data_IF_270213268495
#
_entry.id   IF_270213268495
#
_cell.length_a   1.000
_cell.length_b   1.000
_cell.length_c   1.000
_cell.angle_alpha   90.00
_cell.angle_beta   90.00
_cell.angle_gamma   90.00
#
_symmetry.space_group_name_H-M   'P 1'
#
loop_
_entity.id
_entity.type
_entity.pdbx_description
1 polymer ?
#
# COMPACT_ATOMS: atom_id res chain seq x y z
N UNK A 1 -6.72 -27.50 3.38
CA UNK A 1 -5.15 -27.78 2.67
C UNK A 1 -4.73 -29.27 3.34
N UNK A 2 -4.19 -30.19 2.63
CA UNK A 2 -3.82 -31.18 3.42
C UNK A 2 -2.79 -30.81 4.82
N UNK A 3 -2.72 -31.09 5.65
CA UNK A 3 -1.75 -30.74 6.59
C UNK A 3 -1.80 -29.22 7.20
N UNK A 4 -2.55 -28.65 6.91
CA UNK A 4 -2.91 -26.70 7.44
C UNK A 4 -3.96 -26.54 7.66
N UNK A 5 -4.21 -25.50 8.84
CA UNK A 5 -5.34 -24.78 9.32
C UNK A 5 -5.06 -23.35 8.54
N UNK A 6 -6.44 -23.00 7.95
CA UNK A 6 -6.67 -21.10 7.77
C UNK A 6 -7.71 -21.05 8.95
N UNK A 7 -7.12 -19.55 9.53
CA UNK A 7 -8.63 -19.40 11.15
C UNK A 7 -8.27 -18.29 10.51
N UNK A 8 -9.39 -17.77 10.80
CA UNK A 8 -10.02 -16.17 10.88
C UNK A 8 -10.10 -15.49 11.96
N UNK A 9 -9.99 -14.57 12.15
CA UNK A 9 -10.52 -13.97 13.97
C UNK A 9 -10.40 -12.40 13.66
N UNK A 10 -11.41 -11.85 14.44
CA UNK A 10 -11.34 -10.27 14.23
C UNK A 10 -9.96 -9.83 15.24
N UNK A 11 -10.01 -8.69 15.11
CA UNK A 11 -8.76 -8.06 15.85
C UNK A 11 -9.36 -7.61 17.38
N UNK A 12 -10.68 -7.57 17.84
CA UNK A 12 -10.76 -7.44 19.07
C UNK A 12 -11.08 -8.84 20.09
N UNK A 13 -10.52 -10.01 19.39
CA UNK A 13 -10.89 -11.48 20.10
C UNK A 13 -9.36 -12.00 20.66
N UNK A 14 -9.36 -11.24 21.59
CA UNK A 14 -7.69 -11.66 22.86
C UNK A 14 -7.59 -13.22 22.55
N UNK A 15 -8.50 -13.83 22.90
CA UNK A 15 -8.29 -15.44 22.96
C UNK A 15 -7.94 -15.96 21.87
N UNK A 16 -8.73 -15.34 20.50
CA UNK A 16 -8.31 -16.21 19.39
C UNK A 16 -7.19 -15.97 18.45
N UNK A 17 -6.79 -14.49 19.10
CA UNK A 17 -5.26 -14.27 18.59
C UNK A 17 -4.37 -14.85 19.49
N UNK A 18 -4.36 -15.28 20.91
CA UNK A 18 -3.45 -15.55 21.56
C UNK A 18 -3.36 -16.99 21.73
N UNK A 19 -4.49 -17.71 21.04
CA UNK A 19 -4.83 -19.10 21.62
C UNK A 19 -3.93 -20.38 20.99
N UNK A 20 -3.20 -19.87 19.57
CA UNK A 20 -2.86 -20.84 18.16
C UNK A 20 -0.93 -20.64 18.45
N UNK A 21 -0.63 -21.52 18.07
CA UNK A 21 1.08 -21.50 17.46
C UNK A 21 0.60 -20.90 16.02
N UNK A 22 1.07 -19.89 15.19
CA UNK A 22 0.75 -19.59 14.12
C UNK A 22 2.23 -19.20 13.46
N UNK A 23 2.33 -20.14 11.90
CA UNK A 23 3.23 -19.71 10.85
C UNK A 23 3.57 -18.64 10.45
N UNK A 24 2.46 -18.37 9.81
CA UNK A 24 1.86 -17.46 8.50
C UNK A 24 1.31 -16.26 9.31
N UNK A 25 1.19 -14.90 9.36
CA UNK A 25 0.01 -13.92 9.88
C UNK A 25 -0.16 -13.03 8.90
N UNK A 26 -1.57 -12.60 8.64
CA UNK A 26 -1.92 -11.81 7.87
C UNK A 26 -2.88 -11.07 8.33
N UNK A 27 -2.05 -9.74 8.73
CA UNK A 27 -3.63 -8.52 9.20
C UNK A 27 -3.18 -7.86 7.93
N UNK A 28 -5.22 -7.48 7.74
CA UNK A 28 -6.01 -7.23 6.56
C UNK A 28 -6.33 -5.64 7.41
N UNK A 29 -6.22 -4.19 7.02
CA UNK A 29 -7.26 -3.33 7.08
C UNK A 29 -6.47 -2.99 8.69
N UNK A 30 -4.90 -2.73 8.70
CA UNK A 30 -4.12 -2.82 10.27
C UNK A 30 -4.75 -1.79 10.97
N UNK A 31 -5.05 -0.44 10.30
CA UNK A 31 -5.09 0.99 10.73
C UNK A 31 -6.37 0.86 11.42
N UNK A 32 -7.09 0.11 10.98
CA UNK A 32 -8.85 -0.27 11.36
C UNK A 32 -8.82 -0.68 12.90
N UNK A 33 -8.11 -1.30 13.09
CA UNK A 33 -7.66 -2.26 14.48
C UNK A 33 -8.06 -1.73 15.49
N UNK A 34 -8.93 -2.16 16.67
CA UNK A 34 -8.92 -1.38 17.92
C UNK A 34 -7.32 -1.60 18.57
N UNK A 35 -7.19 -0.88 19.29
CA UNK A 35 -5.82 -0.23 19.42
C UNK A 35 -5.46 -1.08 21.16
N UNK A 36 -6.37 -1.62 21.63
CA UNK A 36 -6.29 -2.96 22.36
C UNK A 36 -7.26 -4.16 21.95
N UNK A 37 -7.13 -5.38 22.00
CA UNK A 37 -7.80 -6.71 22.12
C UNK A 37 -8.30 -6.75 23.79
N UNK A 38 -9.58 -6.50 23.57
CA UNK A 38 -9.97 -5.92 25.03
C UNK A 38 -9.53 -5.20 26.29
N UNK A 39 -8.42 -6.03 27.75
CA UNK A 39 -7.68 -5.74 28.35
C UNK A 39 -6.30 -6.53 27.68
N UNK A 40 -6.08 -6.80 26.86
CA UNK A 40 -4.69 -7.54 26.56
C UNK A 40 -3.84 -6.88 25.54
N UNK A 41 -3.91 -5.68 25.38
CA UNK A 41 -3.11 -5.20 24.49
C UNK A 41 -3.28 -5.13 23.11
N UNK A 42 -2.56 -4.55 22.71
CA UNK A 42 -2.06 -4.95 21.09
C UNK A 42 -2.15 -5.98 19.87
N UNK A 43 -3.42 -5.70 19.69
CA UNK A 43 -3.83 -7.46 18.63
C UNK A 43 -2.93 -7.63 17.71
N UNK A 44 -1.83 -6.95 17.19
CA UNK A 44 -0.65 -7.34 16.60
C UNK A 44 0.40 -7.81 17.28
N UNK A 45 0.79 -7.49 18.61
CA UNK A 45 1.67 -7.61 19.48
C UNK A 45 1.21 -9.53 19.77
N UNK A 46 -0.05 -9.22 20.05
CA UNK A 46 -0.54 -10.49 20.34
C UNK A 46 -0.89 -11.83 19.58
N UNK A 47 -0.72 -11.62 18.44
CA UNK A 47 -0.84 -12.58 17.17
C UNK A 47 0.72 -13.05 16.91
N UNK A 48 1.30 -11.98 17.14
CA UNK A 48 3.04 -12.40 16.39
C UNK A 48 3.52 -12.76 17.53
N UNK A 49 3.38 -12.96 19.03
CA UNK A 49 3.95 -13.32 19.95
C UNK A 49 3.91 -14.68 19.58
N UNK A 50 2.70 -15.43 18.84
CA UNK A 50 2.19 -16.56 18.73
C UNK A 50 3.57 -17.14 17.54
N UNK A 51 3.71 -17.08 17.05
CA UNK A 51 5.37 -17.22 15.78
C UNK A 51 6.38 -17.62 16.47
N UNK A 52 6.48 -17.73 17.90
CA UNK A 52 7.52 -17.48 18.31
C UNK A 52 8.29 -19.01 18.13
N UNK A 53 7.65 -20.34 18.38
CA UNK A 53 7.81 -21.72 17.56
C UNK A 53 8.28 -21.76 16.64
N UNK A 54 8.24 -20.90 15.31
CA UNK A 54 8.34 -20.93 13.89
C UNK A 54 9.70 -20.09 13.47
N UNK A 55 11.03 -20.64 13.36
CA UNK A 55 12.25 -20.31 12.63
C UNK A 55 11.85 -19.51 11.40
N UNK A 56 10.75 -20.20 10.86
CA UNK A 56 10.46 -19.36 9.63
C UNK A 56 8.97 -19.36 9.43
N UNK A 57 8.69 -18.29 10.80
CA UNK A 57 7.27 -17.39 10.94
C UNK A 57 7.58 -16.04 9.88
N UNK A 58 6.63 -15.37 8.98
CA UNK A 58 6.38 -14.65 8.31
C UNK A 58 4.77 -13.98 8.82
N UNK A 59 5.02 -12.67 8.94
CA UNK A 59 3.86 -11.76 8.98
C UNK A 59 3.72 -10.48 7.69
N UNK A 60 2.58 -10.49 7.70
CA UNK A 60 2.38 -9.14 6.63
C UNK A 60 1.22 -8.70 7.31
N UNK A 61 1.34 -7.37 7.27
CA UNK A 61 0.37 -6.17 7.59
C UNK A 61 -0.05 -5.20 6.33
N UNK A 62 -1.58 -5.54 6.23
CA UNK A 62 -1.54 -4.19 4.61
C UNK A 62 -2.91 -3.60 5.47
N UNK A 63 -2.89 -2.31 4.87
CA UNK A 63 -3.73 -1.04 5.04
C UNK A 63 -3.61 0.03 4.35
N UNK A 64 -4.93 0.78 4.24
CA UNK A 64 -4.69 2.17 3.47
C UNK A 64 -4.71 2.85 5.41
N UNK A 65 -3.13 3.76 5.15
CA UNK A 65 -3.16 4.63 6.22
C UNK A 65 -4.23 5.83 6.87
N UNK A 66 -4.36 6.16 7.82
CA UNK A 66 -5.91 7.14 8.19
C UNK A 66 -5.37 8.16 8.90
N UNK A 67 -4.61 8.36 9.94
CA UNK A 67 -4.26 9.42 9.89
C UNK A 67 -2.68 9.57 10.60
N UNK A 68 -2.10 10.49 9.69
CA UNK A 68 -1.14 10.93 9.64
C UNK A 68 -0.50 10.79 11.39
N UNK A 69 1.22 10.12 10.92
CA UNK A 69 1.77 10.19 12.58
C UNK A 69 0.66 8.80 13.60
N UNK A 70 -0.25 8.68 13.52
CA UNK A 70 -0.91 7.52 14.61
C UNK A 70 -1.44 6.53 13.52
N UNK A 71 -0.90 6.65 12.12
CA UNK A 71 -1.31 5.09 11.72
C UNK A 71 -0.42 4.24 12.07
N UNK A 72 -0.65 2.61 12.39
CA UNK A 72 0.27 2.09 12.90
C UNK A 72 0.23 1.37 11.20
N UNK A 73 0.13 1.28 10.01
CA UNK A 73 0.80 0.63 8.95
C UNK A 73 1.45 2.10 8.40
N UNK A 74 1.42 3.08 8.54
CA UNK A 74 2.28 3.91 8.18
C UNK A 74 3.99 3.70 8.92
N UNK A 75 3.53 3.98 10.34
CA UNK A 75 5.23 3.19 11.18
C UNK A 75 5.61 2.28 10.87
N UNK A 76 4.73 0.94 10.30
CA UNK A 76 5.36 0.39 9.90
C UNK A 76 5.97 -0.22 8.53
N UNK A 77 5.77 0.78 7.72
CA UNK A 77 6.64 1.13 6.42
C UNK A 77 7.78 2.07 6.52
N UNK A 78 8.02 3.03 7.61
CA UNK A 78 8.94 3.84 8.28
C UNK A 78 9.86 2.86 8.68
N UNK A 79 9.63 1.84 9.62
CA UNK A 79 10.42 0.96 10.11
C UNK A 79 11.23 -0.36 9.12
N UNK A 80 10.52 -0.14 7.76
CA UNK A 80 10.76 -1.09 6.71
C UNK A 80 12.21 -0.42 5.81
N UNK A 81 12.00 -1.46 4.69
CA UNK A 81 12.41 -0.83 3.57
C UNK A 81 12.58 0.13 2.61
N UNK A 82 10.84 0.83 3.06
CA UNK A 82 10.66 1.92 2.14
C UNK A 82 10.30 2.10 0.62
N UNK A 83 10.09 0.65 0.26
CA UNK A 83 10.08 0.32 -1.50
C UNK A 83 9.02 1.39 -2.01
N UNK A 84 9.09 1.60 -2.98
CA UNK A 84 8.01 2.85 -3.77
C UNK A 84 8.12 2.08 -5.56
N UNK A 85 7.15 2.20 -6.11
CA UNK A 85 6.82 0.93 -7.63
C UNK A 85 7.06 2.45 -8.22
N UNK A 86 8.36 2.24 -9.41
CA UNK A 86 8.64 2.79 -10.20
C UNK A 86 8.27 2.20 -11.50
N UNK A 87 7.73 3.37 -12.69
CA UNK A 87 7.67 3.09 -13.61
C UNK A 87 8.52 3.53 -14.64
N UNK A 88 9.48 2.36 -15.66
CA UNK A 88 9.68 3.37 -16.78
C UNK A 88 8.91 4.09 -17.63
N UNK A 89 10.26 5.37 -17.90
CA UNK A 89 9.49 6.31 -19.14
C UNK A 89 9.69 5.86 -20.29
N UNK A 90 8.60 5.49 -21.18
CA UNK A 90 8.68 5.15 -22.64
C UNK A 90 9.93 5.88 -23.25
N UNK A 91 9.98 7.50 -23.03
CA UNK A 91 10.71 8.11 -24.17
C UNK A 91 12.44 8.52 -23.37
N UNK A 92 12.56 8.23 -22.12
CA UNK A 92 14.00 8.47 -21.39
C UNK A 92 14.34 7.48 -21.31
N UNK A 93 13.57 6.34 -20.59
CA UNK A 93 14.20 5.47 -19.47
C UNK A 93 13.70 5.24 -18.76
N UNK A 94 14.40 6.41 -17.99
CA UNK A 94 14.18 6.11 -16.34
C UNK A 94 12.85 5.94 -15.76
N UNK A 95 13.24 5.55 -14.55
CA UNK A 95 12.66 5.05 -13.94
C UNK A 95 11.76 6.13 -12.59
N UNK A 96 10.43 6.40 -12.45
CA UNK A 96 9.88 7.42 -11.64
C UNK A 96 8.40 6.57 -11.23
N UNK A 97 7.85 6.97 -9.84
CA UNK A 97 7.12 7.00 -9.04
C UNK A 97 5.94 8.05 -9.84
N UNK A 98 4.57 7.34 -10.62
CA UNK A 98 3.60 7.87 -10.64
C UNK A 98 2.75 8.59 -9.43
N UNK A 99 2.84 9.80 -9.11
CA UNK A 99 2.46 10.64 -8.28
C UNK A 99 1.38 11.46 -8.71
N UNK A 100 0.26 12.40 -7.88
CA UNK A 100 -0.51 13.50 -8.22
C UNK A 100 0.25 14.32 -9.05
N UNK A 101 1.19 14.90 -8.65
CA UNK A 101 2.39 15.77 -9.00
C UNK A 101 2.39 16.41 -10.25
N UNK A 102 2.55 14.85 -10.96
CA UNK A 102 3.13 14.56 -12.36
C UNK A 102 1.74 14.19 -13.14
N UNK A 103 0.47 14.37 -12.52
CA UNK A 103 -0.53 13.98 -13.76
C UNK A 103 -0.97 15.59 -13.45
N UNK A 104 -1.74 15.44 -14.68
CA UNK A 104 -2.05 16.76 -15.56
C UNK A 104 -3.48 16.99 -16.20
N UNK A 105 -4.39 17.40 -15.79
CA UNK A 105 -6.01 16.96 -16.81
C UNK A 105 -5.77 18.84 -16.99
N UNK A 106 -7.41 18.59 -17.78
CA UNK A 106 -7.93 19.43 -18.70
C UNK A 106 -9.43 19.45 -18.38
N UNK A 107 -10.05 20.00 -17.97
CA UNK A 107 -11.71 20.25 -17.07
C UNK A 107 -12.51 21.21 -17.94
N UNK A 108 -13.94 20.89 -18.63
CA UNK A 108 -14.44 21.92 -18.58
C UNK A 108 -15.56 21.61 -17.65
N UNK A 109 -16.14 23.16 -17.84
CA UNK A 109 -17.53 23.67 -16.58
C UNK A 109 -18.68 23.23 -17.38
N UNK A 110 -19.04 22.92 -16.89
CA UNK A 110 -20.92 23.28 -17.28
C UNK A 110 -21.82 23.61 -16.27
N UNK A 111 -22.82 23.85 -16.52
CA UNK A 111 -23.82 24.04 -15.42
C UNK A 111 -24.99 23.44 -15.12
N UNK A 112 -25.55 22.45 -14.17
CA UNK A 112 -26.78 21.66 -14.12
C UNK A 112 -27.85 22.19 -13.53
N UNK A 113 -28.28 22.91 -13.44
CA UNK A 113 -29.04 23.19 -13.12
C UNK A 113 -28.13 24.42 -12.17
N UNK A 114 -28.47 24.54 -10.85
CA UNK A 114 -27.87 25.32 -9.91
C UNK A 114 -26.36 24.86 -9.56
N UNK A 115 -25.64 23.83 -10.18
CA UNK A 115 -24.76 23.49 -9.73
C UNK A 115 -23.63 23.29 -10.92
N UNK A 116 -22.37 23.30 -10.46
CA UNK A 116 -21.28 23.04 -11.66
C UNK A 116 -20.80 22.49 -11.74
N UNK A 117 -20.95 21.54 -13.24
CA UNK A 117 -20.40 20.34 -13.29
C UNK A 117 -19.25 20.25 -13.75
N UNK A 118 -17.81 19.50 -13.27
CA UNK A 118 -16.80 19.47 -14.34
C UNK A 118 -16.63 18.35 -14.76
N UNK A 119 -16.32 17.92 -16.08
CA UNK A 119 -16.30 16.88 -16.70
C UNK A 119 -14.28 17.08 -17.40
N UNK A 120 -13.82 15.95 -16.74
CA UNK A 120 -12.17 15.93 -17.50
C UNK A 120 -12.38 15.54 -18.91
N UNK A 121 -11.91 15.94 -19.64
CA UNK A 121 -11.70 16.01 -20.74
C UNK A 121 -10.02 15.54 -21.27
N UNK A 122 -9.14 15.39 -20.95
CA UNK A 122 -8.05 15.36 -21.49
C UNK A 122 -7.32 14.99 -19.77
N UNK A 123 -6.55 13.92 -19.60
CA UNK A 123 -5.23 13.19 -18.59
C UNK A 123 -4.31 12.72 -18.97
N UNK A 124 -3.07 13.26 -18.46
CA UNK A 124 -1.96 12.87 -18.97
C UNK A 124 -0.66 12.96 -17.80
N UNK A 125 0.31 11.73 -18.32
CA UNK A 125 1.57 12.13 -17.12
C UNK A 125 2.26 12.76 -17.91
N UNK A 126 3.30 13.82 -16.90
CA UNK A 126 4.68 14.21 -17.10
C UNK A 126 5.66 13.58 -16.81
N UNK A 127 6.58 12.89 -17.37
CA UNK A 127 7.87 12.50 -16.81
C UNK A 127 8.73 13.88 -16.13
N UNK A 128 8.92 13.09 -14.73
CA UNK A 128 10.11 14.38 -14.36
C UNK A 128 11.47 14.24 -14.54
N UNK A 129 12.11 13.62 -15.15
CA UNK A 129 12.73 13.58 -15.98
C UNK A 129 13.32 14.00 -16.89
N UNK A 130 12.62 13.95 -17.85
CA UNK A 130 12.67 14.80 -19.08
C UNK A 130 11.37 15.60 -19.95
N UNK A 131 10.54 15.32 -18.96
CA UNK A 131 9.09 16.20 -19.36
C UNK A 131 8.40 15.95 -20.37
N UNK A 132 8.77 14.95 -20.99
CA UNK A 132 7.58 14.32 -21.80
C UNK A 132 6.55 14.05 -21.30
N UNK A 133 5.25 13.81 -22.36
CA UNK A 133 4.01 13.40 -21.10
C UNK A 133 3.79 12.23 -22.13
N UNK A 134 3.14 11.44 -21.65
CA UNK A 134 2.50 9.94 -22.02
C UNK A 134 1.18 10.00 -21.22
N UNK A 135 0.10 9.15 -21.88
CA UNK A 135 -1.16 8.96 -22.13
C UNK A 135 -1.19 7.48 -20.45
N UNK A 136 -2.38 7.37 -19.83
CA UNK A 136 -2.40 6.89 -18.93
C UNK A 136 -2.11 4.60 -19.71
N UNK A 137 -2.72 4.44 -20.75
CA UNK A 137 -1.99 3.21 -21.13
C UNK A 137 -1.13 2.93 -21.91
N UNK A 138 -0.35 3.98 -21.79
CA UNK A 138 1.46 4.05 -22.71
C UNK A 138 2.31 4.04 -21.21
N UNK A 139 1.69 4.32 -19.96
CA UNK A 139 2.78 4.67 -19.07
C UNK A 139 2.09 3.44 -17.98
N UNK A 140 0.91 2.81 -18.20
CA UNK A 140 1.05 1.61 -17.02
C UNK A 140 1.26 0.39 -18.07
N UNK A 141 1.75 0.67 -19.26
CA UNK A 141 2.44 -0.53 -20.12
C UNK A 141 3.71 -0.82 -20.08
N UNK A 142 4.27 -0.18 -19.32
CA UNK A 142 6.05 -0.06 -19.24
C UNK A 142 6.00 -0.61 -17.99
N UNK A 143 7.36 -1.84 -18.22
CA UNK A 143 8.07 -2.09 -17.23
C UNK A 143 8.20 -1.22 -15.81
N UNK A 144 7.95 -2.17 -14.44
CA UNK A 144 8.48 -1.31 -13.59
C UNK A 144 8.74 -2.48 -12.61
N UNK A 145 9.27 -1.56 -11.50
CA UNK A 145 9.82 -2.41 -10.32
C UNK A 145 10.10 -1.66 -9.32
N UNK A 146 9.80 -2.41 -7.68
CA UNK A 146 10.26 -1.68 -6.36
C UNK A 146 11.75 -1.35 -6.40
N UNK A 147 11.43 -0.02 -5.81
CA UNK A 147 12.70 0.32 -5.71
C UNK A 147 12.98 0.73 -4.05
N UNK A 148 13.89 0.28 -3.28
CA UNK A 148 13.94 0.74 -1.67
C UNK A 148 14.89 1.99 -1.51
N UNK A 149 14.11 2.66 -0.74
CA UNK A 149 14.91 3.73 -0.14
C UNK A 149 15.24 3.53 1.11
N UNK A 150 15.38 2.73 1.93
CA UNK A 150 15.96 1.74 3.19
C UNK A 150 16.20 0.93 3.01
N UNK A 151 17.37 0.01 1.96
CA UNK A 151 17.54 -1.23 2.05
C UNK A 151 18.13 -1.74 2.93
N UNK A 152 18.85 -1.18 3.86
CA UNK A 152 19.44 -1.75 4.98
C UNK A 152 18.74 -2.41 6.26
N UNK A 153 16.95 -1.68 5.80
CA UNK A 153 16.58 -2.27 7.16
C UNK A 153 15.84 -3.33 7.07
N UNK A 154 15.72 -3.78 5.71
CA UNK A 154 15.98 -5.50 5.69
C UNK A 154 17.01 -6.09 6.08
N UNK A 155 18.61 -6.11 6.26
CA UNK A 155 19.74 -6.69 6.85
C UNK A 155 19.36 -6.94 8.08
N UNK A 156 18.87 -5.48 8.61
CA UNK A 156 18.81 -5.20 9.85
C UNK A 156 17.73 -5.96 11.01
N UNK A 157 16.24 -6.24 10.02
CA UNK A 157 15.17 -6.36 10.82
C UNK A 157 14.80 -7.60 10.09
N UNK A 158 15.17 -7.88 8.76
CA UNK A 158 14.69 -8.44 8.25
C UNK A 158 12.76 -8.14 7.40
N UNK A 159 12.86 -6.97 7.69
CA UNK A 159 11.29 -6.53 7.07
C UNK A 159 11.53 -5.58 5.57
N UNK A 160 10.61 -6.01 4.77
CA UNK A 160 9.88 -5.02 3.98
C UNK A 160 8.96 -4.39 3.97
N UNK A 161 8.76 -3.51 3.29
CA UNK A 161 7.91 -2.22 3.26
C UNK A 161 7.84 -1.82 1.46
N UNK A 162 6.24 -1.29 1.70
CA UNK A 162 5.80 -1.09 0.32
C UNK A 162 4.92 -0.30 0.53
N UNK A 163 5.25 0.98 -0.57
CA UNK A 163 4.03 2.00 -1.21
C UNK A 163 3.48 1.46 -2.30
N UNK A 164 2.42 1.59 -2.31
CA UNK A 164 1.57 1.65 -4.16
C UNK A 164 0.77 2.55 -4.30
N UNK A 165 0.64 3.13 -4.91
CA UNK A 165 -0.21 4.53 -5.56
C UNK A 165 -1.58 3.75 -5.80
N UNK A 166 -2.30 4.13 -5.70
CA UNK A 166 -3.44 3.63 -6.71
C UNK A 166 -3.31 4.34 -8.19
N UNK A 167 -2.57 5.22 -8.57
CA UNK A 167 -2.30 5.76 -9.67
C UNK A 167 -1.63 4.86 -11.08
N UNK A 168 -1.25 3.80 -10.23
CA UNK A 168 -0.74 2.12 -11.03
C UNK A 168 -1.35 1.28 -11.29
N UNK A 169 -2.83 1.28 -10.43
CA UNK A 169 -4.13 0.16 -10.37
C UNK A 169 -4.09 0.08 -11.85
N UNK A 170 -4.13 -1.24 -12.61
CA UNK A 170 -4.33 -2.03 -13.55
C UNK A 170 -6.26 -1.86 -14.05
N UNK A 171 -6.51 -2.22 -12.59
CA UNK A 171 -8.49 -2.04 -12.80
C UNK A 171 -9.14 -0.64 -12.50
N UNK A 172 -8.21 0.22 -11.92
CA UNK A 172 -8.95 1.44 -11.91
C UNK A 172 -8.24 2.44 -13.27
N UNK A 173 -9.31 3.27 -13.75
CA UNK A 173 -8.88 4.86 -14.37
C UNK A 173 -8.39 5.81 -13.60
N UNK A 174 -7.48 6.52 -13.93
CA UNK A 174 -7.55 7.98 -13.49
C UNK A 174 -8.19 8.72 -13.59
N UNK A 175 -9.38 8.34 -14.43
CA UNK A 175 -10.51 9.52 -14.16
C UNK A 175 -11.67 8.67 -12.42
N UNK A 176 -10.75 7.53 -12.10
CA UNK A 176 -11.96 6.93 -11.03
C UNK A 176 -11.22 7.28 -9.84
N UNK A 177 -9.93 8.14 -9.91
CA UNK A 177 -8.90 7.95 -8.98
C UNK A 177 -8.44 9.18 -8.53
#
# INVERSE_FOLDING_TARGET
YPGGILTMCGSTEAHALASKPIRYLFGDERDRWAASAGNEGDPWGLATARQITFYNAKSVEVSTPTIKGASAIEKAYADGTKERWKTRCPHCGEYNEITFENIRFEKEESVAGNDKVYKITSLYYICPSCGCTSTEAEIKSQPSKWVAENPAAYEQHGTRSFWLSSWVSPWASWTDT
#
